data_IF_393770269872
#
_entry.id   IF_393770269872
#
_cell.length_a   1.000
_cell.length_b   1.000
_cell.length_c   1.000
_cell.angle_alpha   90.00
_cell.angle_beta   90.00
_cell.angle_gamma   90.00
#
_symmetry.space_group_name_H-M   'P 1'
#
loop_
_entity.id
_entity.type
_entity.pdbx_description
1 polymer ?
#
# COMPACT_ATOMS: atom_id res chain seq x y z
N UNK A 1 -5.30 -0.45 -22.16
CA UNK A 1 -4.91 -1.18 -21.13
C UNK A 1 -4.87 -1.16 -19.76
N UNK A 2 -5.61 -2.17 -18.77
CA UNK A 2 -5.81 -1.75 -17.55
C UNK A 2 -4.61 -1.03 -16.60
N UNK A 3 -4.53 -0.29 -16.10
CA UNK A 3 -3.65 0.37 -15.22
C UNK A 3 -2.57 -0.36 -13.87
N UNK A 4 -1.40 -1.34 -14.46
CA UNK A 4 -1.32 -2.32 -13.92
C UNK A 4 0.34 -2.24 -13.36
N UNK A 5 0.90 -0.94 -13.36
CA UNK A 5 2.07 -0.59 -13.79
C UNK A 5 2.81 -1.00 -11.91
N UNK A 6 2.24 -0.90 -11.07
CA UNK A 6 2.84 -0.90 -9.92
C UNK A 6 2.41 -2.01 -9.52
N UNK A 7 1.83 -2.82 -9.82
CA UNK A 7 1.59 -4.46 -9.51
C UNK A 7 2.65 -5.17 -10.63
N UNK A 8 3.02 -4.24 -11.60
CA UNK A 8 3.96 -5.37 -12.21
C UNK A 8 5.39 -5.63 -11.21
N UNK A 9 6.10 -6.60 -11.44
CA UNK A 9 7.40 -7.20 -11.38
C UNK A 9 8.31 -5.82 -11.05
N UNK A 10 8.91 -5.37 -9.94
CA UNK A 10 9.80 -4.58 -9.74
C UNK A 10 10.27 -3.98 -8.35
N UNK A 11 10.67 -2.83 -8.33
CA UNK A 11 11.29 -2.50 -7.02
C UNK A 11 10.86 -0.89 -6.93
N UNK A 12 9.68 0.03 -5.67
CA UNK A 12 9.55 0.58 -5.48
C UNK A 12 10.00 1.98 -4.99
N UNK A 13 10.46 3.18 -4.87
CA UNK A 13 10.87 3.86 -3.59
C UNK A 13 9.18 4.79 -3.43
N UNK A 14 9.71 4.78 -2.20
CA UNK A 14 8.37 5.41 -1.37
C UNK A 14 8.83 6.67 -0.61
N UNK A 15 8.35 8.07 -0.78
CA UNK A 15 9.07 9.36 0.11
C UNK A 15 7.31 9.71 0.26
N UNK A 16 7.02 10.57 1.69
CA UNK A 16 6.26 11.60 2.04
C UNK A 16 6.11 11.75 3.41
N UNK A 17 4.73 11.97 3.69
CA UNK A 17 4.49 12.47 4.96
C UNK A 17 3.84 11.18 5.68
N UNK A 18 3.50 11.25 7.10
CA UNK A 18 2.57 10.79 7.86
C UNK A 18 1.82 11.78 8.75
N UNK A 19 0.64 11.59 9.08
CA UNK A 19 -0.10 12.19 9.67
C UNK A 19 -0.64 11.68 10.55
N UNK A 20 -0.51 12.21 11.87
CA UNK A 20 -1.52 11.80 13.08
C UNK A 20 -2.41 12.76 13.29
N UNK A 21 -3.65 12.18 14.00
CA UNK A 21 -4.44 13.89 14.46
C UNK A 21 -3.85 14.44 15.47
N UNK A 22 -2.98 14.34 16.08
CA UNK A 22 -2.36 15.68 16.68
C UNK A 22 -0.61 15.77 16.62
N UNK A 23 -0.53 16.24 15.58
CA UNK A 23 0.91 16.18 15.44
C UNK A 23 1.53 17.06 14.38
N UNK A 24 2.75 17.67 14.04
CA UNK A 24 3.50 17.81 12.99
C UNK A 24 3.49 16.76 12.01
N UNK A 25 3.12 16.84 10.41
CA UNK A 25 3.94 15.72 9.67
C UNK A 25 5.06 14.68 9.85
N UNK A 26 4.78 13.47 9.96
CA UNK A 26 6.41 12.97 10.05
C UNK A 26 6.67 12.07 8.80
N UNK A 27 7.91 12.48 8.85
CA UNK A 27 8.89 12.27 7.04
C UNK A 27 8.64 10.42 7.40
N UNK A 28 8.58 9.94 6.15
CA UNK A 28 7.90 8.73 5.84
C UNK A 28 8.98 8.31 4.39
N UNK A 29 9.60 7.17 4.58
CA UNK A 29 10.44 6.70 3.42
C UNK A 29 9.49 5.16 3.63
N UNK A 30 10.02 4.65 2.18
CA UNK A 30 9.68 3.20 1.78
C UNK A 30 10.18 2.82 0.91
N UNK A 31 10.06 1.48 0.56
CA UNK A 31 10.43 0.42 -0.21
C UNK A 31 9.25 -0.80 -0.55
N UNK A 32 8.98 -0.64 -1.76
CA UNK A 32 7.83 -1.82 -2.14
C UNK A 32 8.54 -2.51 -3.42
N UNK A 33 8.61 -4.06 -3.21
CA UNK A 33 8.97 -4.92 -3.85
C UNK A 33 7.90 -5.65 -4.27
N UNK A 34 7.58 -5.82 -5.90
CA UNK A 34 6.69 -6.56 -6.36
C UNK A 34 7.37 -8.04 -7.26
N UNK A 35 6.34 -8.72 -7.05
CA UNK A 35 7.43 -10.12 -7.27
C UNK A 35 5.43 -10.73 -7.94
N UNK A 36 5.87 -11.74 -9.18
CA UNK A 36 4.92 -12.29 -9.45
C UNK A 36 4.77 -13.79 -9.55
N UNK A 37 4.24 -14.80 -9.59
CA UNK A 37 4.49 -16.35 -9.66
C UNK A 37 3.72 -17.01 -10.92
N UNK A 38 3.95 -18.33 -11.16
CA UNK A 38 2.82 -18.99 -11.84
C UNK A 38 1.40 -18.92 -11.27
N UNK A 39 0.53 -18.56 -12.40
CA UNK A 39 -1.04 -18.72 -11.98
C UNK A 39 -1.40 -17.48 -11.40
N UNK A 40 -0.94 -16.32 -11.90
CA UNK A 40 -2.10 -14.96 -11.84
C UNK A 40 -1.51 -14.27 -10.33
N UNK A 41 -1.14 -15.28 -9.55
CA UNK A 41 -0.64 -14.33 -8.07
C UNK A 41 0.96 -13.71 -7.89
N UNK A 42 0.63 -12.43 -7.58
CA UNK A 42 1.77 -11.66 -7.00
C UNK A 42 1.75 -11.61 -5.31
N UNK A 43 2.64 -11.04 -4.86
CA UNK A 43 3.60 -10.75 -3.79
C UNK A 43 3.99 -9.03 -3.81
N UNK A 44 3.57 -9.09 -2.89
CA UNK A 44 3.89 -7.09 -2.41
C UNK A 44 4.88 -7.07 -1.39
N UNK A 45 6.05 -7.34 -1.06
CA UNK A 45 6.75 -6.52 0.23
C UNK A 45 6.87 -5.00 0.43
N UNK A 46 5.93 -4.32 1.43
CA UNK A 46 6.68 -3.03 1.61
C UNK A 46 7.39 -2.74 2.71
N UNK A 47 8.27 -2.07 3.14
CA UNK A 47 8.86 -1.76 4.11
C UNK A 47 8.58 0.07 4.42
N UNK A 48 8.18 0.28 5.23
CA UNK A 48 8.41 1.84 5.45
C UNK A 48 9.31 2.31 7.18
N UNK A 49 9.59 3.26 7.07
CA UNK A 49 10.56 3.57 8.06
C UNK A 49 10.43 5.13 8.16
N UNK A 50 10.79 5.94 9.13
CA UNK A 50 10.06 7.27 10.33
C UNK A 50 11.38 8.06 10.46
N UNK A 51 12.43 8.36 9.73
CA UNK A 51 13.32 8.84 9.81
C UNK A 51 13.76 10.21 10.88
N UNK A 52 14.14 10.14 12.45
CA UNK A 52 13.79 11.04 12.95
C UNK A 52 12.64 11.07 14.03
N UNK A 53 12.16 9.97 13.77
CA UNK A 53 10.89 10.12 14.50
C UNK A 53 11.16 8.36 15.83
N UNK A 54 10.17 8.52 16.81
CA UNK A 54 10.05 7.45 17.49
C UNK A 54 9.23 6.12 17.16
N UNK A 55 9.12 6.46 16.13
CA UNK A 55 7.64 5.61 15.79
C UNK A 55 8.31 4.26 14.84
N UNK A 56 7.42 3.33 14.94
CA UNK A 56 7.92 1.97 14.97
C UNK A 56 7.94 1.62 13.47
N UNK A 57 9.45 1.08 12.49
CA UNK A 57 8.79 0.50 11.18
C UNK A 57 8.07 -0.04 11.07
N UNK A 58 7.29 0.19 9.65
CA UNK A 58 5.79 -0.40 9.54
C UNK A 58 6.53 -1.58 8.04
N UNK A 59 5.81 -2.55 8.32
CA UNK A 59 6.36 -3.96 7.38
C UNK A 59 5.10 -4.38 7.06
N UNK A 60 4.66 -4.26 5.72
CA UNK A 60 3.41 -4.86 4.87
C UNK A 60 3.90 -6.39 4.10
N UNK A 61 3.20 -7.60 3.83
CA UNK A 61 3.40 -8.31 3.25
C UNK A 61 2.45 -8.88 2.13
N UNK A 62 2.12 -8.35 1.26
CA UNK A 62 0.80 -9.27 0.73
C UNK A 62 0.71 -10.16 0.16
N UNK A 63 0.02 -11.36 -0.15
CA UNK A 63 -0.20 -11.77 -1.38
C UNK A 63 -1.59 -12.08 -1.98
N UNK A 64 -1.52 -11.80 -3.15
CA UNK A 64 -3.03 -11.49 -3.80
C UNK A 64 -2.95 -12.34 -4.82
N UNK A 65 -4.02 -12.57 -5.92
CA UNK A 65 -4.66 -12.68 -7.27
C UNK A 65 -5.28 -11.79 -7.73
N UNK A 66 -4.23 -11.90 -9.11
CA UNK A 66 -5.02 -11.22 -10.06
C UNK A 66 -4.54 -11.64 -11.37
N UNK A 67 -6.29 -12.12 -12.07
CA UNK A 67 -6.11 -12.69 -12.93
C UNK A 67 -5.98 -12.01 -14.53
N UNK A 68 -5.75 -12.38 -15.59
CA UNK A 68 -5.64 -11.78 -16.83
C UNK A 68 -6.75 -11.01 -16.91
N UNK A 69 -6.74 -9.67 -17.69
CA UNK A 69 -7.89 -8.77 -17.32
C UNK A 69 -8.68 -8.31 -16.77
N UNK A 70 -8.31 -8.96 -15.52
CA UNK A 70 -9.24 -8.70 -14.71
C UNK A 70 -8.86 -7.08 -13.84
N UNK A 71 -10.00 -6.36 -13.52
CA UNK A 71 -9.87 -5.01 -12.88
C UNK A 71 -10.04 -4.89 -11.29
N UNK A 72 -10.07 -6.44 -11.08
CA UNK A 72 -10.02 -6.44 -9.29
C UNK A 72 -9.28 -8.02 -8.80
N UNK A 73 -9.02 -7.19 -7.41
CA UNK A 73 -8.14 -8.50 -6.78
C UNK A 73 -8.48 -8.47 -5.09
N UNK A 74 -8.31 -9.80 -4.70
CA UNK A 74 -8.11 -9.48 -3.15
C UNK A 74 -6.53 -10.43 -3.15
N UNK A 75 -5.99 -9.70 -1.75
CA UNK A 75 -5.20 -9.95 -1.27
C UNK A 75 -5.44 -10.33 0.88
N UNK A 76 -4.02 -11.24 1.01
CA UNK A 76 -3.88 -11.30 2.41
C UNK A 76 -3.20 -10.59 2.60
N UNK A 77 -2.85 -9.97 3.69
CA UNK A 77 -1.49 -8.95 4.02
C UNK A 77 -1.09 -9.18 5.72
N UNK A 78 0.04 -9.77 5.51
CA UNK A 78 0.84 -9.44 7.01
C UNK A 78 1.31 -8.37 7.19
N UNK A 79 0.60 -7.78 8.45
CA UNK A 79 1.29 -6.32 8.98
C UNK A 79 1.56 -6.52 10.55
N UNK A 80 2.87 -6.12 10.49
CA UNK A 80 3.45 -5.88 11.75
C UNK A 80 3.10 -5.39 13.02
N UNK A 81 2.27 -4.37 12.85
CA UNK A 81 1.91 -3.81 14.03
C UNK A 81 0.05 -4.37 14.01
N UNK A 82 -0.33 -4.18 12.37
CA UNK A 82 -1.94 -4.94 12.78
C UNK A 82 -2.04 -5.99 12.95
N UNK A 83 -1.09 -6.77 12.58
CA UNK A 83 -1.59 -8.34 12.40
C UNK A 83 -2.06 -8.83 11.03
N UNK A 84 -2.96 -9.95 11.27
CA UNK A 84 -3.37 -10.19 9.78
C UNK A 84 -4.58 -9.66 8.96
N UNK A 85 -4.73 -9.39 8.11
CA UNK A 85 -5.12 -8.34 7.20
C UNK A 85 -5.71 -8.24 5.83
N UNK A 86 -7.08 -9.11 5.95
CA UNK A 86 -8.00 -9.51 4.17
C UNK A 86 -8.07 -7.82 3.60
N UNK A 87 -7.80 -8.12 2.41
CA UNK A 87 -7.82 -6.72 1.67
C UNK A 87 -8.62 -6.98 -0.17
N UNK A 88 -8.97 -5.91 -0.58
CA UNK A 88 -9.38 -5.88 -1.98
C UNK A 88 -8.97 -4.94 -2.47
N UNK A 89 -8.55 -4.68 -4.03
CA UNK A 89 -7.88 -3.77 -4.82
C UNK A 89 -9.05 -3.66 -6.09
N UNK A 90 -9.05 -2.37 -6.64
CA UNK A 90 -9.50 -2.32 -7.91
C UNK A 90 -8.44 -1.33 -8.33
N UNK A 91 -8.51 -1.79 -10.07
CA UNK A 91 -7.69 -0.97 -11.12
C UNK A 91 -8.53 -0.17 -11.96
N UNK A 92 -8.55 1.04 -11.63
CA UNK A 92 -9.00 2.08 -12.51
C UNK A 92 -8.49 2.32 -13.87
N UNK A 93 -8.84 3.23 -14.15
CA UNK A 93 -7.79 3.85 -15.90
C UNK A 93 -6.45 4.83 -15.33
N UNK A 94 -6.75 5.49 -14.17
CA UNK A 94 -5.21 5.98 -13.89
C UNK A 94 -5.37 5.85 -12.15
N UNK A 95 -6.10 5.13 -11.70
CA UNK A 95 -6.34 5.18 -10.38
C UNK A 95 -6.32 3.35 -10.07
N UNK A 96 -5.21 2.64 -9.20
CA UNK A 96 -5.41 1.78 -8.00
C UNK A 96 -5.73 2.15 -6.59
N UNK A 97 -7.18 1.21 -6.45
CA UNK A 97 -7.84 1.94 -5.35
C UNK A 97 -7.99 0.37 -4.70
N UNK A 98 -7.21 0.32 -2.99
CA UNK A 98 -7.52 -0.69 -2.22
C UNK A 98 -8.17 -0.45 -0.99
N UNK A 99 -8.74 -1.47 -0.62
CA UNK A 99 -9.05 -1.08 1.08
C UNK A 99 -8.70 -2.30 1.50
N UNK A 100 -8.81 -2.33 3.12
CA UNK A 100 -8.16 -3.72 3.70
C UNK A 100 -9.33 -3.36 5.13
N UNK A 101 -9.16 -4.72 6.19
CA UNK A 101 -9.66 -4.50 7.30
C UNK A 101 -9.26 -5.68 8.05
N UNK A 102 -8.34 -5.55 9.59
CA UNK A 102 -7.69 -6.34 10.13
C UNK A 102 -8.60 -7.76 11.05
N UNK A 103 -8.14 -8.72 10.07
CA UNK A 103 -9.08 -9.66 11.27
C UNK A 103 -8.56 -9.99 12.74
N UNK A 104 -9.96 -10.34 13.43
CA UNK A 104 -9.86 -11.01 14.47
C UNK A 104 -9.49 -9.26 15.16
N UNK A 105 -9.79 -8.22 14.82
CA UNK A 105 -9.52 -6.79 15.77
C UNK A 105 -10.85 -6.62 16.64
N UNK A 106 -10.74 -5.98 17.72
CA UNK A 106 -12.00 -5.30 18.47
C UNK A 106 -11.84 -3.81 18.07
N UNK A 107 -10.82 -3.27 17.52
CA UNK A 107 -10.79 -2.07 17.17
C UNK A 107 -11.39 -1.75 15.73
N UNK A 108 -12.30 -2.97 15.36
CA UNK A 108 -12.47 -3.02 14.03
C UNK A 108 -11.73 -1.97 13.17
N UNK A 109 -10.12 -2.31 13.08
CA UNK A 109 -9.27 -1.40 12.25
C UNK A 109 -9.97 -1.63 10.57
N UNK A 110 -8.93 -0.69 9.77
CA UNK A 110 -9.51 -0.75 8.73
C UNK A 110 -8.33 0.26 7.93
N UNK A 111 -8.38 -0.23 6.93
CA UNK A 111 -7.71 1.32 5.71
C UNK A 111 -8.25 0.85 4.48
N UNK A 112 -7.54 2.26 3.77
CA UNK A 112 -7.75 2.38 2.20
C UNK A 112 -6.35 2.86 1.85
N UNK A 113 -6.41 2.88 0.07
CA UNK A 113 -4.82 3.38 0.02
C UNK A 113 -5.24 3.69 -1.73
N UNK A 114 -5.48 4.93 -1.64
CA UNK A 114 -5.29 5.42 -3.46
C UNK A 114 -3.86 5.59 -3.92
N UNK A 115 -3.54 4.87 -5.34
CA UNK A 115 -2.30 4.83 -6.04
C UNK A 115 -3.17 5.75 -7.45
N UNK A 116 -3.21 6.89 -7.65
CA UNK A 116 -3.23 7.65 -8.80
C UNK A 116 -1.83 7.68 -9.46
N UNK A 117 -1.88 7.44 -11.18
CA UNK A 117 -0.81 7.52 -11.75
C UNK A 117 -0.20 8.74 -12.18
N UNK A 118 0.89 9.23 -12.17
CA UNK A 118 1.33 10.02 -13.08
C UNK A 118 1.97 9.53 -14.11
N UNK A 119 2.80 8.90 -13.83
CA UNK A 119 2.88 8.21 -15.57
C UNK A 119 3.54 6.33 -14.78
N UNK A 120 4.19 6.03 -16.12
CA UNK A 120 4.41 4.21 -16.30
C UNK A 120 5.13 3.99 -14.98
N UNK A 121 6.30 5.36 -14.50
CA UNK A 121 7.55 4.88 -13.45
C UNK A 121 6.87 5.84 -12.21
N UNK A 122 5.70 6.45 -12.13
CA UNK A 122 5.67 7.21 -10.70
C UNK A 122 3.49 7.34 -10.59
N UNK A 123 3.78 7.49 -9.22
CA UNK A 123 2.25 7.27 -8.48
C UNK A 123 2.18 8.39 -7.42
N UNK A 124 1.06 8.99 -7.23
CA UNK A 124 1.00 9.80 -6.22
C UNK A 124 0.22 8.51 -5.08
N UNK A 125 0.38 8.38 -3.76
CA UNK A 125 -0.15 7.37 -3.00
C UNK A 125 -1.02 8.57 -1.92
N UNK A 126 -2.36 8.41 -1.38
CA UNK A 126 -2.81 8.22 -0.62
C UNK A 126 -3.43 7.50 0.30
N UNK A 127 -3.24 7.57 1.52
CA UNK A 127 -3.80 6.16 2.38
C UNK A 127 -4.57 6.79 3.91
N UNK A 128 -5.29 5.76 4.24
CA UNK A 128 -5.89 6.33 5.17
C UNK A 128 -5.79 4.95 6.37
N UNK A 129 -5.65 5.20 7.51
CA UNK A 129 -5.95 3.89 8.47
C UNK A 129 -7.12 4.57 9.43
N UNK A 130 -8.10 4.16 9.67
CA UNK A 130 -9.36 4.07 10.53
C UNK A 130 -9.51 2.89 11.34
N UNK A 131 -9.88 3.39 12.90
CA UNK A 131 -10.45 2.69 14.21
C UNK A 131 -12.12 2.75 13.96
N UNK A 132 -13.08 1.89 13.52
CA UNK A 132 -14.51 2.32 13.57
C UNK A 132 -14.64 3.16 12.72
N UNK A 133 -15.17 4.50 12.65
CA UNK A 133 -16.04 5.71 12.37
C UNK A 133 -14.78 6.82 12.42
N UNK A 134 -13.45 6.51 13.03
CA UNK A 134 -12.55 7.89 13.03
C UNK A 134 -11.30 6.94 11.81
N UNK A 135 -11.02 8.18 10.90
CA UNK A 135 -9.11 8.75 10.47
C UNK A 135 -8.64 8.51 11.82
N UNK A 136 -7.88 7.57 11.99
CA UNK A 136 -6.63 7.49 13.42
C UNK A 136 -5.22 7.90 12.24
N UNK A 137 -5.21 7.64 11.18
CA UNK A 137 -3.78 8.27 10.45
C UNK A 137 -3.89 8.37 9.09
N UNK A 138 -3.21 9.16 8.47
CA UNK A 138 -3.10 9.03 7.30
C UNK A 138 -1.61 9.42 6.44
N UNK A 139 -1.84 8.94 5.17
CA UNK A 139 -0.11 8.98 4.38
C UNK A 139 -0.74 9.68 3.27
N UNK A 140 0.31 10.55 2.70
CA UNK A 140 0.61 11.23 0.95
C UNK A 140 2.27 10.80 1.04
N UNK A 141 2.17 10.02 -0.08
CA UNK A 141 3.57 9.85 -0.77
C UNK A 141 3.73 9.92 -2.50
N UNK A 142 5.03 10.27 -2.83
CA UNK A 142 5.11 9.90 -4.00
C UNK A 142 6.12 8.53 -4.03
N UNK A 143 5.55 7.35 -5.04
CA UNK A 143 6.19 6.59 -5.64
C UNK A 143 6.73 6.35 -6.51
N UNK A 144 7.89 5.83 -6.89
CA UNK A 144 8.97 5.80 -7.65
C UNK A 144 9.64 4.42 -8.33
N UNK A 145 8.90 4.36 -9.49
CA UNK A 145 9.85 2.86 -10.01
C UNK A 145 11.42 3.04 -10.09
N UNK A 146 12.24 2.16 -9.26
CA UNK A 146 13.77 2.29 -9.37
C UNK A 146 13.90 1.47 -10.48
N UNK A 147 14.47 2.04 -11.65
CA UNK A 147 15.08 1.39 -12.77
C UNK A 147 16.54 0.41 -12.43
N UNK A 148 16.44 -0.76 -12.88
CA UNK A 148 17.78 -1.14 -12.50
C UNK A 148 18.38 -0.74 -14.05
N UNK A 149 19.64 -0.12 -13.37
CA UNK A 149 20.51 -0.13 -14.77
C UNK A 149 21.43 -0.97 -15.29
#
# INVERSE_FOLDING_TARGET
>A
MAHTFLLQPGRWVLQGSWLERDGLPINVKGMTLVAWNRDNWFTMATKLIFPGSDRADIALQYKGRLDVGARQYTFLLQHNILGQVEGEGWIGLDTIVQRYWVLSDRERRSGFETLHRVNDDSYYLTSGIMAGHYLTNTMEASLERQRTN
#
